data_IF_259821245705
#
_entry.id   IF_259821245705
#
_cell.length_a   1.000
_cell.length_b   1.000
_cell.length_c   1.000
_cell.angle_alpha   90.00
_cell.angle_beta   90.00
_cell.angle_gamma   90.00
#
_symmetry.space_group_name_H-M   'P 1'
#
loop_
_entity.id
_entity.type
_entity.pdbx_description
1 polymer ?
#
# COMPACT_ATOMS: atom_id res chain seq x y z
N UNK A 1 32.84 -5.44 2.64
CA UNK A 1 31.18 -5.52 2.85
C UNK A 1 30.58 -4.98 1.80
N UNK A 2 29.53 -5.59 0.98
CA UNK A 2 28.48 -4.82 0.07
C UNK A 2 27.06 -5.26 0.67
N UNK A 3 26.50 -3.99 1.24
CA UNK A 3 25.56 -3.77 1.76
C UNK A 3 24.05 -3.50 0.65
N UNK A 4 23.24 -4.35 0.81
CA UNK A 4 22.36 -3.16 -0.19
C UNK A 4 21.00 -3.18 0.67
N UNK A 5 20.31 -2.15 0.16
CA UNK A 5 19.41 -1.34 1.06
C UNK A 5 17.39 -1.23 0.49
N UNK A 6 16.97 -1.37 0.62
CA UNK A 6 15.86 -1.37 0.11
C UNK A 6 14.67 -0.76 0.71
N UNK A 7 13.24 -0.32 0.60
CA UNK A 7 12.20 0.96 0.67
C UNK A 7 11.31 0.77 -0.16
N UNK A 8 10.08 0.98 0.24
CA UNK A 8 9.22 0.97 -0.42
C UNK A 8 8.67 0.22 -1.56
N UNK A 9 8.44 -1.17 -0.18
CA UNK A 9 8.43 -2.33 -1.26
C UNK A 9 7.09 -2.87 -1.84
N UNK A 10 6.13 -2.00 -1.14
CA UNK A 10 5.09 -1.82 -2.01
C UNK A 10 4.11 -3.12 -2.85
N UNK A 11 4.44 -4.31 -2.05
CA UNK A 11 3.89 -5.86 -2.79
C UNK A 11 4.88 -6.24 -3.52
N UNK A 12 5.88 -5.56 -3.59
CA UNK A 12 6.73 -6.39 -4.91
C UNK A 12 7.66 -7.43 -3.95
N UNK A 13 7.07 -8.28 -4.18
CA UNK A 13 7.78 -9.42 -3.18
C UNK A 13 9.09 -10.36 -4.63
N UNK A 14 8.43 -10.30 -5.70
CA UNK A 14 9.58 -10.58 -6.79
C UNK A 14 10.82 -9.84 -7.41
N UNK A 15 10.45 -8.76 -6.57
CA UNK A 15 11.82 -7.41 -6.56
C UNK A 15 12.56 -8.03 -5.34
N UNK A 16 11.91 -8.08 -4.11
CA UNK A 16 12.49 -8.29 -3.01
C UNK A 16 13.05 -9.21 -2.76
N UNK A 17 13.14 -10.51 -3.36
CA UNK A 17 13.53 -11.70 -3.48
C UNK A 17 14.87 -11.63 -4.09
N UNK A 18 15.23 -10.59 -4.94
CA UNK A 18 16.34 -10.46 -5.60
C UNK A 18 17.13 -9.35 -5.17
N UNK A 19 16.42 -8.53 -4.28
CA UNK A 19 17.05 -7.61 -4.08
C UNK A 19 18.37 -7.47 -3.25
N UNK A 20 18.95 -9.02 -2.12
CA UNK A 20 19.59 -8.96 -1.81
C UNK A 20 21.22 -10.13 -2.72
N UNK A 21 20.74 -10.47 -4.53
CA UNK A 21 21.57 -10.82 -4.89
C UNK A 21 23.31 -9.78 -5.33
N UNK A 22 24.19 -10.67 -5.04
CA UNK A 22 25.46 -10.68 -4.50
C UNK A 22 25.59 -9.43 -3.16
N UNK A 23 25.09 -8.94 -2.45
CA UNK A 23 25.74 -8.31 -1.15
C UNK A 23 25.58 -9.26 -0.22
N UNK A 24 26.45 -8.44 0.58
CA UNK A 24 26.71 -9.64 1.98
C UNK A 24 25.76 -9.38 3.18
N UNK A 25 24.77 -8.45 3.15
CA UNK A 25 23.66 -8.12 3.69
C UNK A 25 22.87 -7.40 3.01
N UNK A 26 21.24 -7.82 3.22
CA UNK A 26 19.94 -6.70 2.77
C UNK A 26 20.00 -6.23 3.63
N UNK A 27 18.99 -4.82 3.91
CA UNK A 27 18.61 -3.98 4.81
C UNK A 27 17.33 -3.69 3.96
N UNK A 28 16.17 -3.80 4.35
CA UNK A 28 15.06 -3.36 4.51
C UNK A 28 14.20 -2.96 5.00
N UNK A 29 13.86 -1.84 4.76
CA UNK A 29 12.98 -0.43 5.65
C UNK A 29 11.71 -0.33 5.81
N UNK A 30 11.45 -1.22 5.07
CA UNK A 30 9.63 -1.21 5.30
C UNK A 30 8.88 -1.14 4.00
N UNK A 31 8.03 -0.37 4.07
CA UNK A 31 6.75 -0.39 3.21
C UNK A 31 6.40 -1.45 2.43
N UNK A 32 6.36 -2.46 2.98
CA UNK A 32 5.68 -4.06 2.84
C UNK A 32 4.64 -4.05 1.89
N UNK A 33 3.44 -3.87 2.21
CA UNK A 33 2.35 -3.42 1.51
C UNK A 33 1.76 -2.43 0.79
N UNK A 34 1.00 -2.99 -0.56
CA UNK A 34 0.62 -2.23 -1.53
C UNK A 34 -0.70 -1.60 -0.64
N UNK A 35 -0.41 -0.93 -0.21
CA UNK A 35 -2.09 -0.30 0.75
C UNK A 35 -2.67 0.64 -0.54
N UNK A 36 -1.88 1.56 -1.28
CA UNK A 36 -2.57 2.46 -2.11
C UNK A 36 -1.34 2.76 -3.27
N UNK A 37 -1.72 2.75 -4.45
CA UNK A 37 -0.74 2.48 -5.95
C UNK A 37 -0.96 4.46 -6.59
N UNK A 38 -0.50 5.48 -6.99
CA UNK A 38 -0.13 6.55 -7.16
C UNK A 38 -0.22 6.26 -8.94
N UNK A 39 0.60 4.97 -9.77
CA UNK A 39 0.42 4.74 -11.13
C UNK A 39 -0.70 4.03 -11.76
N UNK A 40 -1.16 3.10 -10.82
CA UNK A 40 -2.27 2.25 -10.90
C UNK A 40 -3.36 2.38 -9.57
N UNK A 41 -4.49 3.12 -9.89
CA UNK A 41 -5.10 3.53 -9.42
C UNK A 41 -5.92 1.92 -8.59
N UNK A 42 -6.21 1.37 -9.43
CA UNK A 42 -6.87 0.28 -9.20
C UNK A 42 -6.50 -1.29 -8.11
N UNK A 43 -4.76 -0.60 -8.15
CA UNK A 43 -4.46 -1.49 -6.86
C UNK A 43 -4.66 -1.11 -5.79
N UNK A 44 -3.48 -2.06 -5.00
CA UNK A 44 -3.16 -2.11 -3.63
C UNK A 44 -5.07 -1.73 -2.44
N UNK A 45 -4.79 -2.24 -0.95
CA UNK A 45 -5.99 -2.12 -0.37
C UNK A 45 -6.97 -1.41 -0.40
N UNK A 46 -6.44 -0.29 -0.44
CA UNK A 46 -7.35 1.29 -0.74
C UNK A 46 -8.42 0.43 -1.76
N UNK A 47 -7.85 0.36 -3.03
CA UNK A 47 -8.94 0.27 -4.36
C UNK A 47 -9.66 -1.32 -4.29
N UNK A 48 -8.45 -1.79 -3.08
CA UNK A 48 -9.91 -3.32 -2.92
C UNK A 48 -11.03 -3.09 -2.20
N UNK A 49 -10.96 -2.16 -1.15
CA UNK A 49 -11.68 -1.76 0.14
C UNK A 49 -12.83 -0.75 -0.67
N UNK A 50 -12.38 0.15 -1.29
CA UNK A 50 -13.29 1.56 -1.59
C UNK A 50 -13.79 1.41 -3.49
N UNK A 51 -13.12 0.73 -4.16
CA UNK A 51 -13.13 0.74 -5.61
C UNK A 51 -11.92 1.91 -5.74
N UNK A 52 -11.24 1.35 -7.53
CA UNK A 52 -10.56 2.25 -7.61
C UNK A 52 -11.16 4.24 -8.34
N UNK A 53 -12.04 4.03 -8.57
CA UNK A 53 -12.64 5.88 -8.83
C UNK A 53 -12.58 6.26 -7.17
N UNK A 54 -12.86 5.49 -6.24
CA UNK A 54 -12.37 6.32 -5.06
C UNK A 54 -11.08 6.67 -4.25
N UNK A 55 -10.14 5.42 -4.89
CA UNK A 55 -8.78 5.83 -4.66
C UNK A 55 -7.97 6.76 -5.75
N UNK A 56 -8.55 7.04 -7.17
CA UNK A 56 -8.37 8.01 -7.99
C UNK A 56 -8.80 9.83 -7.29
N UNK A 57 -9.80 9.56 -7.06
CA UNK A 57 -10.35 10.75 -5.97
C UNK A 57 -9.51 10.96 -4.81
N UNK A 58 -9.42 9.87 -3.90
CA UNK A 58 -8.30 10.45 -2.85
C UNK A 58 -6.84 10.63 -3.01
N UNK A 59 -6.14 10.02 -4.18
CA UNK A 59 -4.95 10.20 -4.95
C UNK A 59 -5.22 11.57 -5.31
N UNK A 60 -6.00 12.25 -6.32
CA UNK A 60 -6.30 13.86 -6.72
C UNK A 60 -5.78 14.78 -5.75
N UNK A 61 -6.75 14.43 -4.73
CA UNK A 61 -6.77 15.53 -3.48
C UNK A 61 -5.38 15.04 -2.92
N UNK A 62 -4.67 14.32 -2.75
CA UNK A 62 -3.05 13.86 -1.78
C UNK A 62 -2.36 15.09 -2.84
N UNK A 63 -2.43 14.54 -4.13
CA UNK A 63 -1.32 15.35 -5.47
C UNK A 63 -1.13 16.69 -5.51
N UNK A 64 -3.01 16.79 -5.03
CA UNK A 64 -2.88 18.55 -5.19
C UNK A 64 -2.51 18.65 -3.65
N UNK A 65 -2.63 18.40 -2.65
CA UNK A 65 -1.87 18.66 -1.53
C UNK A 65 -2.82 19.28 -0.39
N UNK A 66 -4.25 18.62 -0.91
CA UNK A 66 -5.93 18.78 -0.11
C UNK A 66 -5.81 17.95 1.23
N UNK A 67 -4.78 18.09 1.84
CA UNK A 67 -4.86 17.06 3.17
C UNK A 67 -5.65 16.95 3.58
N UNK A 68 -6.59 18.01 4.44
CA UNK A 68 -8.19 18.01 5.61
C UNK A 68 -8.62 17.10 4.64
N UNK A 69 -9.08 17.58 3.47
CA UNK A 69 -10.34 17.13 2.22
C UNK A 69 -9.74 15.30 2.19
N UNK A 70 -9.03 15.22 1.76
CA UNK A 70 -8.32 13.60 1.52
C UNK A 70 -9.01 12.98 3.20
N UNK A 71 -8.26 13.57 4.26
CA UNK A 71 -8.64 13.09 5.45
C UNK A 71 -9.99 12.99 5.56
N UNK A 72 -10.93 14.04 5.41
CA UNK A 72 -12.34 13.86 5.82
C UNK A 72 -12.57 12.71 4.33
N UNK A 73 -12.54 12.51 3.26
CA UNK A 73 -13.18 11.81 2.73
C UNK A 73 -12.90 10.38 2.56
N UNK A 74 -11.48 9.87 2.92
CA UNK A 74 -10.95 9.01 3.69
C UNK A 74 -11.91 8.47 5.24
N UNK A 75 -11.77 9.02 5.45
CA UNK A 75 -12.71 8.70 6.96
C UNK A 75 -14.01 8.66 6.48
N UNK A 76 -14.60 9.42 5.63
CA UNK A 76 -15.99 8.98 5.13
C UNK A 76 -16.57 7.65 5.01
N UNK A 77 -15.64 7.01 4.14
CA UNK A 77 -15.48 5.72 3.41
C UNK A 77 -15.28 4.51 4.29
N UNK A 78 -13.76 5.18 5.33
CA UNK A 78 -14.08 4.10 6.64
C UNK A 78 -15.36 4.14 7.31
N UNK A 79 -16.10 4.83 7.45
CA UNK A 79 -17.29 4.66 8.07
C UNK A 79 -18.30 3.99 7.25
N UNK A 80 -18.10 3.68 5.93
CA UNK A 80 -19.04 2.84 5.21
C UNK A 80 -18.81 1.36 5.49
N UNK A 81 -17.71 1.46 6.29
CA UNK A 81 -17.34 -0.34 6.15
C UNK A 81 -17.66 -0.83 7.59
N UNK A 82 -18.61 -2.02 7.96
CA UNK A 82 -18.87 -2.50 9.04
C UNK A 82 -18.48 -3.44 10.20
N UNK A 83 -17.83 -3.64 11.27
CA UNK A 83 -16.89 -4.35 11.65
C UNK A 83 -15.84 -3.26 12.58
N UNK A 84 -14.68 -3.86 12.12
CA UNK A 84 -13.42 -3.11 12.87
C UNK A 84 -12.15 -3.01 11.97
N UNK A 85 -12.30 -1.37 11.33
CA UNK A 85 -10.98 -1.16 10.39
C UNK A 85 -9.93 -2.24 10.81
N UNK A 86 -9.46 -2.75 11.91
CA UNK A 86 -8.24 -3.31 11.60
C UNK A 86 -8.62 -4.89 10.48
N UNK A 87 -9.66 -5.38 11.16
CA UNK A 87 -10.24 -6.84 10.44
C UNK A 87 -9.80 -6.41 8.91
N UNK A 88 -10.57 -5.31 8.36
CA UNK A 88 -10.45 -5.09 6.86
C UNK A 88 -8.80 -5.36 6.54
N UNK A 89 -8.23 -4.55 6.90
CA UNK A 89 -6.77 -4.63 6.73
C UNK A 89 -6.21 -5.90 7.11
N UNK A 90 -6.37 -6.33 8.24
CA UNK A 90 -5.60 -7.64 8.33
C UNK A 90 -5.73 -8.79 7.27
N UNK A 91 -7.04 -8.69 6.60
CA UNK A 91 -7.51 -9.93 5.77
C UNK A 91 -6.62 -9.31 4.52
N UNK A 92 -6.88 -7.99 3.73
CA UNK A 92 -6.65 -7.38 2.81
C UNK A 92 -4.50 -7.71 2.84
N UNK A 93 -4.59 -7.31 4.23
CA UNK A 93 -2.53 -7.77 4.19
C UNK A 93 -2.37 -9.08 3.49
N UNK A 94 -3.07 -10.39 3.98
CA UNK A 94 -3.03 -11.88 4.15
C UNK A 94 -3.03 -11.70 2.63
N UNK A 95 -4.16 -11.18 2.09
CA UNK A 95 -4.70 -11.18 0.60
C UNK A 95 -3.20 -11.27 -0.31
N UNK A 96 -2.78 -10.34 0.24
CA UNK A 96 -1.12 -9.99 -0.66
C UNK A 96 -0.56 -10.50 -0.67
N UNK A 97 -0.37 -11.13 1.06
CA UNK A 97 0.79 -12.27 0.74
C UNK A 97 0.63 -14.02 0.51
N UNK A 98 -0.69 -13.90 0.63
CA UNK A 98 -0.79 -15.57 -0.31
C UNK A 98 -0.78 -15.67 -1.82
N UNK A 99 -0.53 -13.65 -2.24
CA UNK A 99 -0.74 -13.77 -4.20
C UNK A 99 0.73 -14.30 -3.93
N UNK A 100 2.01 -13.89 -3.51
CA UNK A 100 3.44 -13.95 -3.52
C UNK A 100 3.40 -15.39 -3.96
#
# INVERSE_FOLDING_TARGET
>A
MRVHVVSDVHGRADALARAGDGADALICLGDLILFIDYDDHAQGIFADLFGAERAAEFIALRTAKRFDEARAMSAALWATLDGDPREHIERNVRGQYQAL
#
